data_IF_319963925516
#
_entry.id   IF_319963925516
#
_cell.length_a   1.000
_cell.length_b   1.000
_cell.length_c   1.000
_cell.angle_alpha   90.00
_cell.angle_beta   90.00
_cell.angle_gamma   90.00
#
_symmetry.space_group_name_H-M   'P 1'
#
loop_
_entity.id
_entity.type
_entity.pdbx_description
1 polymer ?
#
# COMPACT_ATOMS: atom_id res chain seq x y z
N UNK A 1 7.66 40.15 60.73
CA UNK A 1 8.71 39.46 60.61
C UNK A 1 7.56 38.38 60.15
N UNK A 2 7.53 37.32 58.85
CA UNK A 2 9.40 37.11 58.00
C UNK A 2 8.95 37.20 56.62
N UNK A 3 9.26 37.70 55.40
CA UNK A 3 9.36 37.02 54.24
C UNK A 3 9.66 35.93 53.87
N UNK A 4 9.15 34.90 52.79
CA UNK A 4 9.98 34.25 52.47
C UNK A 4 9.74 34.35 50.99
N UNK A 5 10.25 34.97 49.73
CA UNK A 5 10.43 35.08 48.43
C UNK A 5 11.05 33.92 47.81
N UNK A 6 10.11 33.54 46.43
CA UNK A 6 10.72 32.48 45.93
C UNK A 6 10.73 33.08 44.52
N UNK A 7 11.80 33.90 43.73
CA UNK A 7 11.53 34.12 42.32
C UNK A 7 11.13 32.93 41.42
N UNK A 8 10.25 32.72 40.43
CA UNK A 8 10.06 32.60 39.42
C UNK A 8 10.61 33.15 38.38
N UNK A 9 11.70 32.20 37.44
CA UNK A 9 13.07 32.20 36.48
C UNK A 9 11.68 32.62 35.48
N UNK A 10 12.84 33.04 33.82
CA UNK A 10 11.91 33.90 32.92
C UNK A 10 11.01 33.08 32.17
N UNK A 11 9.83 33.55 31.51
CA UNK A 11 9.35 33.22 30.31
C UNK A 11 10.06 32.52 28.80
N UNK A 12 10.18 31.81 28.44
CA UNK A 12 10.00 31.12 27.43
C UNK A 12 9.00 31.54 26.43
N UNK A 13 8.71 31.63 25.24
CA UNK A 13 7.42 31.81 25.11
C UNK A 13 6.98 30.34 23.99
N UNK A 14 5.98 30.21 24.76
CA UNK A 14 4.90 28.87 23.94
C UNK A 14 5.13 28.84 22.80
N UNK A 15 5.52 28.00 21.74
CA UNK A 15 5.33 27.39 20.51
C UNK A 15 3.95 26.89 20.76
N UNK A 16 2.67 27.09 20.29
CA UNK A 16 1.47 26.43 20.03
C UNK A 16 1.56 24.84 19.41
N UNK A 17 1.27 23.88 20.01
CA UNK A 17 1.11 22.74 19.06
C UNK A 17 0.34 22.42 17.99
N UNK A 18 0.67 22.44 16.88
CA UNK A 18 0.03 22.42 15.56
C UNK A 18 -1.78 22.27 16.00
N UNK A 19 -2.25 21.08 16.43
CA UNK A 19 -3.65 21.21 17.06
C UNK A 19 -4.86 22.40 17.02
N UNK A 20 -4.10 23.46 17.02
CA UNK A 20 -4.70 24.75 17.02
C UNK A 20 -5.32 25.34 15.58
N UNK A 21 -5.02 24.31 14.51
CA UNK A 21 -5.84 24.97 13.02
C UNK A 21 -6.43 24.04 12.73
N UNK A 22 -6.78 22.84 13.17
CA UNK A 22 -7.56 22.18 12.20
C UNK A 22 -9.13 22.68 12.76
N UNK A 23 -9.55 22.68 11.68
CA UNK A 23 -11.32 23.16 11.61
C UNK A 23 -12.06 22.63 12.04
N UNK A 24 -12.92 23.44 12.55
CA UNK A 24 -14.32 23.18 14.13
C UNK A 24 -15.08 22.03 13.85
N UNK A 25 -15.17 21.06 12.71
CA UNK A 25 -16.31 20.28 11.82
C UNK A 25 -15.50 19.03 11.69
N UNK A 26 -14.30 18.41 12.16
CA UNK A 26 -13.76 17.00 11.59
C UNK A 26 -14.24 16.00 12.85
N UNK A 27 -15.13 14.98 12.30
CA UNK A 27 -14.93 13.73 13.58
C UNK A 27 -13.65 12.99 13.91
N UNK A 28 -13.85 12.90 15.82
CA UNK A 28 -12.69 12.75 15.99
C UNK A 28 -11.64 11.17 15.40
N UNK A 29 -12.73 10.90 14.46
CA UNK A 29 -11.90 9.04 14.24
C UNK A 29 -10.90 9.59 12.67
N UNK A 30 -11.17 10.97 12.20
CA UNK A 30 -10.95 11.31 10.85
C UNK A 30 -9.60 12.19 11.65
N UNK A 31 -9.97 12.45 12.82
CA UNK A 31 -8.52 13.09 13.29
C UNK A 31 -7.28 12.52 13.74
N UNK A 32 -7.56 11.46 14.29
CA UNK A 32 -6.72 10.45 14.79
C UNK A 32 -6.31 9.76 13.28
N UNK A 33 -7.35 9.35 12.46
CA UNK A 33 -6.93 8.78 10.87
C UNK A 33 -5.60 9.14 10.42
N UNK A 34 -5.94 10.60 10.79
CA UNK A 34 -5.15 12.03 9.82
C UNK A 34 -3.52 11.89 10.61
N UNK A 35 -3.71 11.87 12.10
CA UNK A 35 -2.86 11.36 12.81
C UNK A 35 -1.34 10.20 12.97
N UNK A 36 -2.42 9.03 13.15
CA UNK A 36 -1.74 7.77 12.76
C UNK A 36 -0.92 7.85 11.48
N UNK A 37 -1.68 8.12 10.07
CA UNK A 37 -0.97 8.04 9.31
C UNK A 37 0.23 9.07 8.64
N UNK A 38 0.36 10.31 9.48
CA UNK A 38 1.30 11.23 10.13
C UNK A 38 2.15 10.44 10.49
N UNK A 39 2.55 10.22 11.47
CA UNK A 39 2.62 9.55 12.84
C UNK A 39 3.50 8.30 12.39
N UNK A 40 3.44 7.35 11.26
CA UNK A 40 3.49 6.49 10.63
C UNK A 40 4.07 7.21 8.87
N UNK A 41 4.26 8.24 8.66
CA UNK A 41 4.77 8.67 7.66
C UNK A 41 6.46 9.33 8.86
N UNK A 42 6.48 9.93 9.36
CA UNK A 42 7.30 10.26 10.36
C UNK A 42 8.64 9.46 10.65
N UNK A 43 7.86 8.24 11.85
CA UNK A 43 8.71 7.26 12.02
C UNK A 43 9.41 6.78 11.38
N UNK A 44 8.84 7.03 9.74
CA UNK A 44 9.75 6.50 8.57
C UNK A 44 10.74 7.23 8.06
N UNK A 45 9.94 8.61 8.12
CA UNK A 45 11.07 9.53 6.68
C UNK A 45 11.84 10.41 7.64
N UNK A 46 12.50 10.62 9.37
CA UNK A 46 13.32 11.19 9.51
C UNK A 46 13.22 11.18 10.97
N UNK A 47 14.58 10.83 11.75
CA UNK A 47 15.64 11.47 12.58
C UNK A 47 16.49 10.04 12.74
N UNK A 48 17.53 10.15 13.04
CA UNK A 48 18.76 9.16 13.33
C UNK A 48 18.30 7.76 12.82
N UNK A 49 19.09 7.30 11.46
CA UNK A 49 18.80 5.91 11.71
C UNK A 49 19.90 5.30 11.68
N UNK A 50 20.55 5.04 13.08
CA UNK A 50 21.48 4.36 13.17
C UNK A 50 21.28 2.83 12.49
N UNK A 51 22.40 2.77 11.28
CA UNK A 51 22.11 1.85 10.00
C UNK A 51 22.39 0.24 11.00
N UNK A 52 22.73 0.19 12.15
CA UNK A 52 22.81 -1.03 12.72
C UNK A 52 21.20 -1.27 13.21
N UNK A 53 20.74 -0.40 13.72
CA UNK A 53 19.29 -0.44 14.22
C UNK A 53 17.99 -0.49 12.91
N UNK A 54 18.92 0.02 11.61
CA UNK A 54 17.42 -0.21 10.76
C UNK A 54 17.74 -2.13 10.55
N UNK A 55 19.29 -2.42 10.08
CA UNK A 55 19.15 -3.67 9.77
C UNK A 55 18.86 -4.74 10.47
N UNK A 56 18.78 -4.33 11.89
CA UNK A 56 18.08 -5.72 13.26
C UNK A 56 16.67 -5.35 13.02
N UNK A 57 16.27 -3.85 12.51
CA UNK A 57 14.51 -3.65 12.43
C UNK A 57 13.91 -4.40 10.48
N UNK A 58 15.17 -5.05 9.91
CA UNK A 58 15.31 -5.46 8.91
C UNK A 58 14.94 -4.82 7.76
N UNK A 59 14.83 -3.14 8.03
CA UNK A 59 14.30 -2.27 6.53
C UNK A 59 15.92 -1.83 6.13
N UNK A 60 17.19 -2.00 6.44
CA UNK A 60 18.20 -2.05 5.45
C UNK A 60 19.09 -3.49 5.50
N UNK A 61 19.73 -3.66 4.62
CA UNK A 61 20.80 -4.89 4.14
C UNK A 61 22.29 -4.15 3.91
N UNK A 62 22.88 -4.30 4.67
CA UNK A 62 24.35 -3.73 5.01
C UNK A 62 24.88 -4.40 4.08
N UNK A 63 26.82 -4.75 4.14
CA UNK A 63 27.95 -5.20 3.23
C UNK A 63 27.30 -5.94 2.01
N UNK A 64 26.91 -5.31 1.20
CA UNK A 64 26.66 -5.63 0.13
C UNK A 64 27.42 -5.89 -0.77
N UNK A 65 27.95 -6.66 -2.27
CA UNK A 65 28.36 -6.41 -2.75
C UNK A 65 27.80 -6.50 -4.52
N UNK A 66 27.50 -6.31 -5.90
CA UNK A 66 27.25 -6.37 -6.83
C UNK A 66 27.53 -7.77 -7.44
N UNK A 67 26.73 -9.24 -7.61
CA UNK A 67 27.97 -10.15 -7.94
C UNK A 67 27.57 -10.51 -9.55
N UNK A 68 26.57 -9.54 -10.29
CA UNK A 68 25.78 -9.81 -11.21
C UNK A 68 25.13 -8.68 -11.85
N UNK A 69 25.56 -8.04 -13.55
CA UNK A 69 24.67 -7.54 -13.67
C UNK A 69 24.23 -7.71 -15.12
N UNK A 70 23.01 -8.07 -15.43
CA UNK A 70 21.57 -8.32 -16.64
C UNK A 70 21.37 -7.37 -17.26
N UNK A 71 20.98 -6.86 -18.47
CA UNK A 71 19.78 -6.46 -18.87
C UNK A 71 18.32 -7.33 -18.39
N UNK A 72 17.67 -6.58 -18.12
CA UNK A 72 16.14 -6.81 -17.73
C UNK A 72 15.34 -6.21 -19.02
N UNK A 73 13.67 -6.69 -18.49
CA UNK A 73 12.45 -6.11 -19.62
C UNK A 73 12.36 -4.49 -19.41
N UNK A 74 12.46 -3.88 -20.41
CA UNK A 74 11.79 -2.68 -20.69
C UNK A 74 13.31 -1.39 -20.33
N UNK A 75 14.19 -2.45 -20.84
CA UNK A 75 15.47 -1.19 -20.73
C UNK A 75 15.70 -1.32 -19.10
N UNK A 76 15.27 -2.39 -18.11
CA UNK A 76 15.79 -1.76 -16.96
C UNK A 76 16.83 -2.86 -16.77
N UNK A 77 18.08 -2.85 -15.51
CA UNK A 77 19.33 -3.60 -15.51
C UNK A 77 18.78 -3.98 -13.67
N UNK A 78 18.73 -5.11 -14.23
CA UNK A 78 19.07 -6.38 -12.67
C UNK A 78 20.27 -6.28 -12.35
N UNK A 79 20.60 -5.71 -11.09
CA UNK A 79 21.78 -6.21 -10.48
C UNK A 79 21.37 -6.65 -9.24
N UNK A 80 22.16 -8.42 -9.22
CA UNK A 80 22.07 -9.07 -7.95
C UNK A 80 23.27 -8.46 -6.82
N UNK A 81 22.96 -9.09 -5.52
CA UNK A 81 23.59 -8.34 -4.76
C UNK A 81 23.52 -9.69 -3.75
N UNK A 82 24.84 -10.13 -3.18
CA UNK A 82 25.22 -10.83 -1.83
C UNK A 82 25.87 -10.33 -0.94
N UNK A 83 26.10 -11.07 0.41
CA UNK A 83 26.79 -10.62 1.39
C UNK A 83 28.61 -10.48 1.49
N UNK A 84 28.96 -9.48 1.39
CA UNK A 84 30.15 -9.47 1.55
C UNK A 84 31.00 -10.29 2.36
N UNK A 85 30.42 -10.88 3.12
CA UNK A 85 31.16 -11.90 3.97
C UNK A 85 30.50 -13.44 3.25
N UNK A 86 32.27 -14.54 3.12
CA UNK A 86 31.81 -15.33 2.30
C UNK A 86 32.36 -16.14 3.72
N UNK A 87 31.80 -17.70 3.37
CA UNK A 87 32.00 -18.72 4.61
C UNK A 87 32.34 -20.12 3.20
N UNK A 88 33.82 -20.45 3.36
CA UNK A 88 33.84 -21.72 2.84
C UNK A 88 34.07 -20.98 0.81
N UNK A 89 34.30 -20.13 0.52
CA UNK A 89 33.88 -19.47 -0.57
C UNK A 89 32.53 -19.87 -1.23
N UNK A 90 31.58 -19.73 -0.67
CA UNK A 90 30.37 -19.78 -0.71
C UNK A 90 29.38 -18.22 -0.17
N UNK A 91 28.50 -17.87 -0.69
CA UNK A 91 28.02 -16.66 -0.32
C UNK A 91 27.59 -16.95 1.11
N UNK A 92 27.36 -16.52 1.80
CA UNK A 92 26.35 -16.52 3.07
C UNK A 92 24.98 -16.38 2.97
N UNK A 93 23.88 -16.67 3.58
CA UNK A 93 22.43 -16.40 3.85
C UNK A 93 22.33 -14.42 4.05
N UNK A 94 21.42 -14.01 3.33
CA UNK A 94 21.30 -12.73 3.62
C UNK A 94 20.71 -12.48 5.05
N UNK A 95 21.39 -11.47 5.96
CA UNK A 95 21.07 -11.02 7.20
C UNK A 95 19.21 -10.81 7.43
N UNK A 96 18.54 -11.64 8.52
CA UNK A 96 16.80 -11.62 8.67
C UNK A 96 16.58 -10.33 8.41
N UNK A 97 15.49 -9.76 7.22
CA UNK A 97 15.09 -8.70 6.23
C UNK A 97 13.68 -8.99 6.15
N UNK A 98 12.83 -7.62 6.09
CA UNK A 98 11.42 -7.24 5.77
C UNK A 98 11.45 -6.90 4.04
N UNK A 99 12.19 -7.22 3.12
CA UNK A 99 11.99 -7.13 1.79
C UNK A 99 11.33 -8.30 1.44
N UNK A 100 10.74 -7.83 0.22
CA UNK A 100 9.48 -8.74 -0.57
C UNK A 100 9.83 -8.07 -1.87
N UNK A 101 9.73 -9.01 -2.78
CA UNK A 101 9.61 -9.01 -3.88
C UNK A 101 8.35 -7.86 -4.64
N UNK A 102 8.86 -6.56 -5.46
CA UNK A 102 8.08 -5.51 -5.49
C UNK A 102 8.59 -4.06 -4.90
N UNK A 103 9.05 -4.75 -3.30
CA UNK A 103 9.55 -3.59 -2.60
C UNK A 103 10.31 -2.59 -3.31
N UNK A 104 10.07 -1.11 -3.04
CA UNK A 104 11.42 -0.04 -3.78
C UNK A 104 12.34 0.15 -2.49
N UNK A 105 13.52 0.05 -3.23
CA UNK A 105 14.64 0.06 -2.32
C UNK A 105 15.64 1.10 -2.99
N UNK A 106 16.53 1.86 -2.32
CA UNK A 106 17.46 3.11 -2.09
C UNK A 106 18.96 2.13 -2.42
N UNK A 107 19.91 2.36 -2.69
CA UNK A 107 20.86 1.78 -2.71
C UNK A 107 21.85 2.66 -3.00
N UNK A 108 23.14 2.74 -1.85
CA UNK A 108 23.74 3.47 -1.11
C UNK A 108 25.30 2.60 -0.99
N UNK A 109 26.54 3.51 -1.14
CA UNK A 109 28.17 3.07 -0.70
C UNK A 109 27.54 2.67 1.21
N UNK A 110 28.00 1.81 1.27
CA UNK A 110 28.03 1.00 2.84
C UNK A 110 28.10 2.12 3.72
N UNK A 111 29.12 2.57 3.40
CA UNK A 111 29.80 3.93 4.69
C UNK A 111 29.50 5.38 4.33
N UNK A 112 28.39 5.60 3.35
CA UNK A 112 27.83 6.57 2.84
C UNK A 112 27.28 7.29 4.04
N UNK A 113 27.34 8.63 3.88
CA UNK A 113 26.37 9.29 4.92
C UNK A 113 25.47 9.02 4.79
N UNK A 114 24.24 9.23 5.71
CA UNK A 114 22.88 10.07 5.52
C UNK A 114 22.28 10.65 4.73
N UNK A 115 23.04 12.31 4.30
CA UNK A 115 23.24 12.54 3.20
C UNK A 115 23.79 12.61 1.72
N UNK A 116 24.59 11.67 1.67
CA UNK A 116 24.95 11.05 0.60
C UNK A 116 24.01 11.26 -0.12
N UNK A 117 23.75 11.22 -1.52
CA UNK A 117 23.03 10.99 -2.47
C UNK A 117 23.40 9.74 -3.23
N UNK A 118 22.32 8.78 -3.28
CA UNK A 118 21.74 7.67 -3.61
C UNK A 118 22.90 7.73 -4.86
N UNK A 119 23.13 5.86 -4.81
CA UNK A 119 23.67 5.35 -6.28
C UNK A 119 22.40 5.24 -7.03
N UNK A 120 21.16 4.95 -6.63
CA UNK A 120 20.32 5.05 -7.59
C UNK A 120 18.71 4.27 -6.62
N UNK A 121 17.65 4.30 -7.07
CA UNK A 121 16.43 3.78 -6.63
C UNK A 121 15.98 2.65 -7.64
N UNK A 122 15.68 1.21 -6.85
CA UNK A 122 15.38 -0.35 -7.83
C UNK A 122 13.77 -0.62 -7.47
N UNK A 123 13.67 -1.70 -7.90
CA UNK A 123 12.67 -2.45 -7.29
C UNK A 123 12.85 -3.76 -7.25
N UNK A 124 13.03 -4.44 -5.67
CA UNK A 124 13.27 -5.74 -5.86
C UNK A 124 12.39 -6.59 -6.82
N UNK A 125 13.39 -7.13 -7.76
CA UNK A 125 13.01 -8.15 -8.61
C UNK A 125 12.16 -9.68 -8.25
N UNK A 126 13.56 -10.15 -7.31
CA UNK A 126 13.96 -11.85 -6.99
C UNK A 126 14.67 -11.63 -5.57
N UNK A 127 14.23 -12.87 -4.79
CA UNK A 127 14.81 -12.73 -3.58
C UNK A 127 15.64 -14.21 -3.62
N UNK A 128 16.17 -14.49 -2.92
CA UNK A 128 17.00 -15.85 -2.51
C UNK A 128 17.47 -15.53 -1.33
N UNK A 129 17.70 -17.12 -0.69
CA UNK A 129 18.38 -16.91 0.63
C UNK A 129 19.73 -16.15 0.93
N UNK A 130 20.52 -16.27 -0.46
CA UNK A 130 21.99 -15.62 -0.01
C UNK A 130 22.21 -14.38 -1.23
N UNK A 131 20.96 -14.14 -1.74
CA UNK A 131 21.02 -13.15 -2.85
C UNK A 131 19.64 -12.45 -3.11
N UNK A 132 19.49 -10.92 -3.60
CA UNK A 132 18.67 -10.13 -3.12
C UNK A 132 18.66 -9.58 -5.01
N UNK A 133 18.27 -9.63 -5.81
CA UNK A 133 17.84 -8.80 -7.45
C UNK A 133 17.23 -7.48 -7.72
N UNK A 134 17.70 -6.70 -7.77
CA UNK A 134 17.07 -5.31 -7.95
C UNK A 134 17.30 -4.81 -9.30
N UNK A 135 15.92 -4.19 -9.85
CA UNK A 135 15.99 -3.76 -11.04
C UNK A 135 15.71 -2.25 -10.81
N UNK A 136 16.69 -1.63 -12.02
CA UNK A 136 16.79 -0.73 -11.72
C UNK A 136 16.38 0.17 -12.92
N UNK A 137 16.15 1.59 -13.12
CA UNK A 137 15.58 2.21 -14.45
C UNK A 137 17.10 2.97 -15.53
N UNK A 138 18.06 2.93 -14.45
CA UNK A 138 19.57 3.45 -15.15
C UNK A 138 20.43 3.05 -14.23
N UNK A 139 21.54 2.56 -14.57
CA UNK A 139 22.78 1.84 -13.94
C UNK A 139 23.71 2.77 -13.63
N UNK A 140 24.02 2.95 -12.24
CA UNK A 140 24.74 3.59 -11.73
C UNK A 140 26.32 3.08 -11.97
N UNK A 141 27.53 3.09 -13.07
CA UNK A 141 28.56 3.08 -13.35
C UNK A 141 29.33 3.18 -12.51
N UNK A 142 29.09 4.09 -11.68
CA UNK A 142 30.21 4.73 -10.70
C UNK A 142 29.51 4.25 -9.53
N UNK A 143 30.51 3.41 -8.30
CA UNK A 143 30.71 3.38 -6.93
C UNK A 143 29.93 1.71 -6.21
N UNK A 144 29.79 0.68 -7.24
CA UNK A 144 29.56 -0.45 -7.32
C UNK A 144 31.16 -1.26 -7.09
N UNK A 145 31.79 -0.96 -6.90
CA UNK A 145 33.03 -1.64 -6.50
C UNK A 145 33.49 -1.12 -5.00
N UNK A 146 32.59 -0.66 -4.53
CA UNK A 146 32.62 -0.48 -2.85
C UNK A 146 31.53 -1.29 -2.10
N UNK A 147 31.66 -2.15 -0.57
CA UNK A 147 30.83 -2.25 0.09
C UNK A 147 29.27 -1.65 -0.19
N UNK A 148 28.13 -2.07 -0.53
CA UNK A 148 26.86 -1.61 -0.80
C UNK A 148 25.52 -1.91 0.31
N UNK A 149 24.98 -0.99 0.71
CA UNK A 149 23.66 -1.13 1.35
C UNK A 149 22.51 -0.88 0.79
N UNK A 150 21.50 -1.94 0.61
CA UNK A 150 20.18 -1.72 0.12
C UNK A 150 19.36 -1.15 1.62
N UNK A 151 18.44 0.08 1.42
CA UNK A 151 17.81 0.43 2.26
C UNK A 151 16.39 0.20 1.72
N UNK A 152 15.29 -0.41 2.62
CA UNK A 152 13.90 -0.32 2.00
C UNK A 152 13.37 1.09 1.94
N UNK A 153 12.74 1.64 0.80
CA UNK A 153 12.28 2.73 0.97
C UNK A 153 10.35 2.79 1.14
N UNK A 154 10.06 3.30 2.46
CA UNK A 154 9.04 3.19 2.47
C UNK A 154 8.25 3.91 1.79
N UNK A 155 6.68 3.64 0.92
CA UNK A 155 6.03 4.11 0.03
C UNK A 155 5.45 5.28 0.48
N UNK A 156 6.03 6.34 0.69
CA UNK A 156 5.51 7.71 1.26
C UNK A 156 4.64 8.17 0.07
N UNK A 157 4.42 7.61 -0.82
CA UNK A 157 3.16 7.41 -1.90
C UNK A 157 2.09 7.07 -1.22
N UNK A 158 1.99 5.98 -0.68
CA UNK A 158 0.50 5.21 0.10
C UNK A 158 0.53 6.61 1.26
N UNK A 159 1.33 6.76 1.90
CA UNK A 159 0.69 7.73 3.09
C UNK A 159 0.24 8.54 2.44
N UNK A 160 1.09 9.26 1.64
CA UNK A 160 0.93 10.66 1.23
C UNK A 160 -0.55 10.67 0.17
N UNK A 161 -1.06 9.41 -0.54
CA UNK A 161 -2.53 9.01 -0.81
C UNK A 161 -3.66 8.86 0.86
N UNK A 162 -3.37 8.02 1.44
CA UNK A 162 -4.41 7.95 2.20
C UNK A 162 -4.31 9.46 3.25
N UNK A 163 -3.27 10.26 3.34
CA UNK A 163 -3.62 11.39 3.56
C UNK A 163 -4.41 12.36 2.97
N UNK A 164 -4.25 12.24 1.39
CA UNK A 164 -4.74 13.10 0.55
C UNK A 164 -6.11 12.71 0.86
N UNK A 165 -6.68 11.17 0.60
CA UNK A 165 -7.87 10.47 0.94
C UNK A 165 -8.65 11.30 1.89
N UNK A 166 -7.87 11.14 3.38
CA UNK A 166 -8.62 11.74 4.25
C UNK A 166 -8.71 13.86 4.19
N UNK A 167 -8.10 14.24 3.83
CA UNK A 167 -7.95 15.42 3.69
C UNK A 167 -9.42 15.82 2.99
N UNK A 168 -9.74 14.85 1.61
CA UNK A 168 -10.36 15.13 0.91
C UNK A 168 -12.17 14.54 1.17
N UNK A 169 -11.76 13.70 2.47
CA UNK A 169 -13.11 13.17 2.96
C UNK A 169 -13.23 14.88 4.17
N UNK A 170 -12.51 14.91 4.48
CA UNK A 170 -12.63 16.20 5.68
C UNK A 170 -13.06 17.54 5.16
N UNK A 171 -12.49 17.63 3.78
CA UNK A 171 -13.23 19.15 3.51
C UNK A 171 -14.97 18.32 3.33
N UNK A 172 -15.63 17.56 3.38
CA UNK A 172 -16.70 16.97 3.60
C UNK A 172 -17.37 16.92 1.81
N UNK A 173 -17.70 15.32 1.96
CA UNK A 173 -18.41 14.96 0.87
C UNK A 173 -19.74 15.09 1.13
N UNK A 174 -20.13 16.43 1.62
CA UNK A 174 -21.80 16.83 1.73
C UNK A 174 -22.57 16.79 0.62
N UNK A 175 -21.99 16.41 -0.66
CA UNK A 175 -22.93 16.15 -1.89
C UNK A 175 -22.23 15.26 -3.03
N UNK A 176 -23.22 14.50 -3.40
CA UNK A 176 -22.76 13.46 -4.30
C UNK A 176 -23.61 11.94 -3.78
N UNK A 177 -23.32 11.30 -4.66
CA UNK A 177 -23.44 9.61 -4.94
C UNK A 177 -23.09 8.50 -3.01
N UNK A 178 -21.98 9.53 -2.52
CA UNK A 178 -21.32 8.67 -1.85
C UNK A 178 -21.60 9.68 -0.28
N UNK A 179 -22.55 10.43 -0.38
CA UNK A 179 -22.93 11.30 1.14
C UNK A 179 -23.45 10.35 2.45
N UNK A 180 -24.18 9.14 1.96
CA UNK A 180 -25.01 8.29 2.23
C UNK A 180 -24.53 7.52 2.77
N UNK A 181 -23.29 7.16 2.57
CA UNK A 181 -22.37 5.65 2.99
C UNK A 181 -21.76 6.35 4.13
N UNK A 182 -20.95 7.74 4.03
CA UNK A 182 -20.51 8.13 4.91
C UNK A 182 -21.04 8.16 6.04
N UNK A 183 -22.04 9.08 6.46
CA UNK A 183 -23.47 8.40 7.73
C UNK A 183 -22.96 7.24 7.76
N UNK A 184 -23.45 6.38 7.31
CA UNK A 184 -23.44 4.61 8.00
C UNK A 184 -21.78 4.81 8.44
N UNK A 185 -20.84 5.30 7.55
CA UNK A 185 -19.19 4.38 8.28
C UNK A 185 -19.36 4.75 9.31
N UNK A 186 -19.53 6.37 9.77
CA UNK A 186 -19.56 7.28 10.67
C UNK A 186 -20.31 6.57 12.13
N UNK A 187 -21.38 6.26 11.75
CA UNK A 187 -22.22 5.19 12.59
C UNK A 187 -23.39 6.09 12.76
N UNK A 188 -23.45 7.73 12.37
CA UNK A 188 -24.56 8.79 12.32
C UNK A 188 -25.84 8.15 11.61
N UNK A 189 -25.99 7.09 10.76
CA UNK A 189 -26.83 6.35 10.24
C UNK A 189 -27.12 4.97 10.51
N UNK A 190 -28.30 4.14 10.69
CA UNK A 190 -27.99 2.74 10.32
C UNK A 190 -27.91 2.67 8.88
N UNK A 191 -27.24 0.77 8.60
CA UNK A 191 -27.07 1.18 7.33
C UNK A 191 -28.46 0.39 6.95
N UNK A 192 -28.95 0.41 5.78
CA UNK A 192 -30.14 0.13 5.27
C UNK A 192 -30.47 -1.05 3.77
N UNK A 193 -31.25 -1.80 3.76
CA UNK A 193 -31.46 -3.19 2.67
C UNK A 193 -32.75 -2.76 2.06
N UNK A 194 -32.49 -3.09 0.76
CA UNK A 194 -34.04 -3.16 -0.09
C UNK A 194 -35.01 -3.72 0.31
N UNK A 195 -36.51 -3.75 0.60
CA UNK A 195 -37.77 -4.21 0.82
C UNK A 195 -37.62 -5.10 0.23
N UNK A 196 -37.58 -5.67 -1.18
CA UNK A 196 -38.08 -6.58 -1.56
C UNK A 196 -36.78 -7.39 -1.63
N UNK A 197 -37.04 -8.73 -1.48
CA UNK A 197 -35.59 -9.56 -1.69
C UNK A 197 -35.31 -9.64 -3.09
N UNK A 198 -34.39 -9.83 -3.30
CA UNK A 198 -33.22 -9.43 -4.37
C UNK A 198 -32.92 -10.90 -5.68
N UNK A 199 -33.88 -11.70 -6.09
CA UNK A 199 -33.51 -12.98 -7.05
C UNK A 199 -32.84 -12.99 -7.85
N UNK A 200 -31.38 -13.37 -7.84
CA UNK A 200 -30.52 -13.75 -9.06
C UNK A 200 -30.25 -15.24 -9.68
N UNK A 201 -30.16 -14.97 -10.69
CA UNK A 201 -29.60 -16.33 -11.18
C UNK A 201 -27.98 -16.79 -11.33
N UNK A 202 -27.35 -17.82 -10.11
CA UNK A 202 -26.06 -17.21 -10.08
C UNK A 202 -25.20 -17.97 -11.71
N UNK A 203 -24.26 -17.33 -11.71
CA UNK A 203 -23.32 -17.70 -12.82
C UNK A 203 -22.36 -18.95 -12.69
N UNK A 204 -22.04 -19.14 -11.26
CA UNK A 204 -21.49 -20.68 -11.09
C UNK A 204 -22.55 -20.98 -10.22
N UNK A 205 -22.75 -22.33 -10.88
CA UNK A 205 -23.73 -23.56 -10.14
C UNK A 205 -23.60 -23.81 -9.00
N UNK A 206 -22.19 -23.86 -8.72
CA UNK A 206 -21.80 -24.65 -7.91
C UNK A 206 -21.89 -23.87 -6.35
N UNK A 207 -22.32 -22.83 -6.27
CA UNK A 207 -22.68 -21.83 -4.75
C UNK A 207 -23.10 -23.18 -3.72
N UNK A 208 -22.50 -22.95 -2.77
CA UNK A 208 -23.35 -23.83 -1.25
C UNK A 208 -25.00 -22.65 -1.00
N UNK A 209 -25.33 -23.05 -0.02
CA UNK A 209 -26.70 -21.78 0.63
C UNK A 209 -25.84 -20.65 1.23
N UNK A 210 -24.67 -20.80 1.91
CA UNK A 210 -24.24 -19.61 2.81
C UNK A 210 -23.89 -18.84 1.87
N UNK A 211 -22.97 -19.15 0.29
CA UNK A 211 -22.72 -18.09 -0.42
C UNK A 211 -24.00 -17.61 -1.09
N UNK A 212 -24.83 -18.30 -0.96
CA UNK A 212 -26.21 -17.64 -2.02
C UNK A 212 -26.85 -16.66 -1.15
N UNK A 213 -26.98 -16.98 0.01
CA UNK A 213 -27.52 -15.91 1.13
C UNK A 213 -26.82 -14.61 1.21
N UNK A 214 -25.23 -14.80 1.55
CA UNK A 214 -24.50 -13.75 1.51
C UNK A 214 -24.32 -13.43 0.01
N UNK A 215 -24.46 -13.10 -1.12
CA UNK A 215 -25.03 -12.57 -2.57
C UNK A 215 -26.42 -12.15 -2.40
N UNK A 216 -27.26 -13.01 -1.69
CA UNK A 216 -28.66 -11.77 -2.57
C UNK A 216 -28.46 -10.92 -1.10
N UNK A 217 -28.34 -11.02 -0.09
CA UNK A 217 -27.94 -9.85 1.12
C UNK A 217 -27.03 -8.43 0.09
N UNK A 218 -26.02 -9.07 -0.02
CA UNK A 218 -25.21 -7.80 -0.74
C UNK A 218 -25.24 -7.13 -1.98
N UNK A 219 -25.99 -8.07 -2.88
CA UNK A 219 -27.27 -7.72 -3.51
C UNK A 219 -28.45 -6.32 -3.59
N UNK A 220 -28.73 -6.77 -2.05
CA UNK A 220 -30.37 -5.94 -1.20
C UNK A 220 -29.63 -5.09 -0.79
N UNK A 221 -28.15 -4.78 -0.09
CA UNK A 221 -27.86 -4.04 0.55
C UNK A 221 -27.59 -2.66 -0.21
N UNK A 222 -27.88 -1.81 0.22
CA UNK A 222 -28.49 -0.28 -0.59
C UNK A 222 -26.85 0.56 0.08
N UNK A 223 -26.15 0.41 0.89
CA UNK A 223 -25.02 1.43 1.42
C UNK A 223 -23.73 0.68 1.60
N UNK A 224 -23.83 -0.27 2.99
CA UNK A 224 -22.64 -0.88 3.04
C UNK A 224 -23.16 -2.80 3.09
N UNK A 225 -22.18 -3.51 2.63
CA UNK A 225 -22.41 -4.98 2.95
C UNK A 225 -20.75 -5.86 3.51
N UNK A 226 -21.18 -6.61 4.60
CA UNK A 226 -19.76 -7.10 5.04
C UNK A 226 -19.52 -8.34 4.88
N UNK A 227 -18.76 -8.81 4.39
CA UNK A 227 -18.87 -10.64 3.62
C UNK A 227 -17.98 -11.13 4.85
N UNK A 228 -17.90 -11.85 5.62
CA UNK A 228 -17.16 -12.44 6.47
C UNK A 228 -17.28 -14.18 5.89
N UNK A 229 -15.69 -14.76 5.81
CA UNK A 229 -15.59 -15.58 6.47
C UNK A 229 -14.60 -16.44 6.51
N UNK A 230 -14.17 -17.73 7.22
CA UNK A 230 -13.07 -18.37 7.70
C UNK A 230 -12.19 -18.81 6.39
N UNK A 231 -10.84 -19.20 6.92
CA UNK A 231 -10.08 -19.42 5.53
C UNK A 231 -10.50 -20.81 4.71
N UNK A 232 -10.48 -20.64 3.62
CA UNK A 232 -11.31 -21.27 2.51
C UNK A 232 -12.77 -22.15 2.47
N UNK A 233 -13.41 -20.64 3.14
CA UNK A 233 -14.91 -20.52 2.58
C UNK A 233 -15.48 -20.48 1.34
N UNK A 234 -14.36 -19.84 0.20
CA UNK A 234 -14.72 -19.86 -0.67
C UNK A 234 -14.92 -17.66 -0.59
N UNK A 235 -14.98 -17.01 0.21
CA UNK A 235 -15.11 -15.90 -0.06
C UNK A 235 -14.90 -15.08 -1.38
N UNK A 236 -13.81 -15.19 -1.83
CA UNK A 236 -13.24 -15.01 -3.34
C UNK A 236 -14.24 -15.06 -4.39
N UNK A 237 -14.92 -16.79 -4.44
CA UNK A 237 -15.97 -17.28 -4.99
C UNK A 237 -17.08 -16.32 -5.24
N UNK A 238 -17.67 -16.01 -3.50
CA UNK A 238 -18.72 -15.47 -3.32
C UNK A 238 -18.85 -13.87 -3.91
N UNK A 239 -17.40 -12.86 -3.74
CA UNK A 239 -17.19 -11.65 -4.27
C UNK A 239 -17.09 -11.69 -5.56
N UNK A 240 -16.56 -12.41 -6.26
CA UNK A 240 -16.43 -12.95 -7.63
C UNK A 240 -18.17 -12.69 -8.32
N UNK A 241 -18.65 -13.60 -7.63
CA UNK A 241 -20.30 -13.89 -8.27
C UNK A 241 -21.17 -12.55 -7.92
N UNK A 242 -20.69 -11.89 -6.54
CA UNK A 242 -21.23 -10.62 -6.63
C UNK A 242 -21.44 -9.24 -7.67
N UNK A 243 -19.54 -9.26 -7.99
CA UNK A 243 -19.07 -8.52 -8.92
C UNK A 243 -20.18 -8.75 -10.61
N UNK A 244 -20.12 -9.73 -10.99
CA UNK A 244 -20.77 -10.54 -12.12
C UNK A 244 -22.45 -10.28 -12.03
N UNK A 245 -22.95 -10.48 -10.69
CA UNK A 245 -24.26 -9.64 -10.87
C UNK A 245 -24.28 -8.44 -10.80
N UNK A 246 -23.47 -7.51 -10.55
CA UNK A 246 -23.44 -6.10 -10.77
C UNK A 246 -23.09 -6.20 -11.33
N UNK A 247 -22.82 -6.37 -12.40
CA UNK A 247 -22.41 -5.89 -13.79
C UNK A 247 -23.60 -6.15 -14.79
N UNK A 248 -23.86 -7.66 -14.07
CA UNK A 248 -24.97 -8.06 -15.32
C UNK A 248 -26.60 -7.31 -14.99
N UNK A 249 -26.24 -6.29 -13.83
CA UNK A 249 -27.65 -4.97 -13.85
C UNK A 249 -27.03 -3.54 -14.33
N UNK A 250 -26.29 -3.89 -14.67
CA UNK A 250 -25.38 -2.67 -15.75
C UNK A 250 -24.62 -1.73 -14.78
N UNK A 251 -23.92 -1.99 -13.28
CA UNK A 251 -23.65 -1.32 -13.01
C UNK A 251 -22.16 -1.21 -13.17
N UNK A 252 -21.60 -0.10 -12.88
CA UNK A 252 -19.98 0.14 -12.71
C UNK A 252 -19.20 -0.27 -11.40
N UNK A 253 -18.73 -1.12 -11.67
CA UNK A 253 -17.49 -1.54 -10.41
C UNK A 253 -16.18 -1.17 -10.57
N UNK A 254 -15.81 -0.55 -9.34
CA UNK A 254 -14.75 -0.37 -8.96
C UNK A 254 -13.85 -1.76 -7.77
N UNK A 255 -13.13 -2.64 -8.18
CA UNK A 255 -12.83 -3.59 -7.14
C UNK A 255 -11.36 -2.93 -6.73
N UNK A 256 -11.33 -3.29 -5.27
CA UNK A 256 -10.03 -3.12 -4.60
C UNK A 256 -9.08 -3.96 -3.63
N UNK A 257 -7.92 -4.23 -3.57
CA UNK A 257 -7.78 -5.09 -2.56
C UNK A 257 -6.43 -4.53 -2.26
N UNK A 258 -5.86 -5.01 -0.98
CA UNK A 258 -4.81 -4.80 -0.33
C UNK A 258 -3.33 -5.02 -0.65
N UNK A 259 -3.62 -6.27 -1.43
CA UNK A 259 -2.36 -6.64 -2.12
C UNK A 259 -2.52 -7.04 -3.85
N UNK A 260 -1.28 -6.93 -4.58
CA UNK A 260 -1.76 -7.16 -5.67
C UNK A 260 -2.26 -9.10 -6.17
N UNK A 261 -1.17 -9.88 -5.15
CA UNK A 261 -1.91 -11.14 -5.41
C UNK A 261 -3.40 -11.38 -5.38
N UNK A 262 -4.17 -10.63 -4.75
CA UNK A 262 -5.37 -10.83 -4.15
C UNK A 262 -6.09 -9.86 -5.51
N UNK A 263 -5.76 -8.86 -5.76
CA UNK A 263 -6.17 -8.38 -7.59
C UNK A 263 -6.05 -9.22 -8.40
N UNK A 264 -4.89 -10.39 -8.57
CA UNK A 264 -4.90 -10.87 -9.66
C UNK A 264 -5.99 -11.87 -9.52
N UNK A 265 -6.11 -12.37 -8.07
CA UNK A 265 -6.62 -13.72 -7.95
C UNK A 265 -8.14 -13.31 -8.10
N UNK A 266 -8.65 -11.67 -7.79
CA UNK A 266 -9.95 -11.46 -8.83
C UNK A 266 -9.99 -11.60 -9.83
N UNK A 267 -8.79 -10.57 -10.73
CA UNK A 267 -8.95 -10.40 -12.21
C UNK A 267 -9.03 -12.13 -13.23
N UNK A 268 -7.86 -12.90 -12.36
CA UNK A 268 -8.09 -14.19 -12.73
C UNK A 268 -9.82 -15.24 -13.12
N UNK A 269 -10.49 -15.11 -12.12
CA UNK A 269 -11.49 -15.59 -11.90
C UNK A 269 -12.37 -15.01 -12.65
N UNK A 270 -12.34 -13.45 -12.98
CA UNK A 270 -13.10 -12.23 -13.82
C UNK A 270 -12.85 -12.90 -15.29
N UNK A 271 -11.51 -13.01 -15.13
CA UNK A 271 -11.08 -13.14 -17.31
C UNK A 271 -11.77 -14.47 -17.86
N UNK A 272 -11.59 -15.67 -17.02
CA UNK A 272 -12.44 -16.92 -17.48
C UNK A 272 -13.94 -16.69 -17.75
N UNK A 273 -14.77 -15.37 -16.96
CA UNK A 273 -16.28 -15.11 -17.74
C UNK A 273 -16.21 -14.63 -18.86
N UNK A 274 -17.00 -14.60 -20.01
CA UNK A 274 -16.82 -14.45 -21.28
C UNK A 274 -17.71 -13.20 -21.21
N UNK A 275 -18.39 -12.37 -19.93
CA UNK A 275 -18.93 -11.20 -20.44
C UNK A 275 -18.09 -9.94 -19.72
N UNK A 276 -17.16 -10.10 -19.53
CA UNK A 276 -16.30 -9.18 -18.65
C UNK A 276 -15.43 -7.98 -19.09
N UNK A 277 -15.27 -7.18 -19.82
CA UNK A 277 -14.18 -6.35 -19.74
C UNK A 277 -13.86 -5.13 -18.99
N UNK A 278 -12.48 -5.92 -18.11
CA UNK A 278 -11.86 -5.16 -17.17
C UNK A 278 -10.45 -3.99 -17.98
N UNK A 279 -11.38 -2.74 -16.51
CA UNK A 279 -10.08 -1.97 -17.27
C UNK A 279 -8.89 -2.29 -15.83
N UNK A 280 -8.20 -2.55 -15.67
CA UNK A 280 -7.13 -3.07 -14.87
C UNK A 280 -6.23 -1.71 -14.85
N UNK A 281 -6.21 -0.72 -13.55
CA UNK A 281 -5.29 -0.27 -12.98
C UNK A 281 -4.46 -0.60 -12.47
N UNK A 282 -3.72 -1.54 -12.89
CA UNK A 282 -1.92 -1.39 -12.15
C UNK A 282 -1.65 0.02 -11.82
N UNK A 283 -1.72 0.57 -11.08
CA UNK A 283 -1.38 1.85 -10.48
C UNK A 283 -0.29 1.38 -9.09
N UNK A 284 0.53 0.60 -9.37
CA UNK A 284 1.74 0.63 -8.81
C UNK A 284 2.73 0.83 -9.43
N UNK A 285 2.95 1.36 -10.18
CA UNK A 285 4.46 2.16 -9.53
C UNK A 285 4.89 3.12 -10.88
N UNK A 286 5.65 4.48 -10.91
CA UNK A 286 5.84 5.44 -11.26
C UNK A 286 5.31 5.93 -12.15
N UNK A 287 5.41 7.83 -11.84
CA UNK A 287 5.67 8.76 -12.34
C UNK A 287 5.45 9.30 -14.10
N UNK A 288 4.79 9.84 -14.20
CA UNK A 288 4.66 11.48 -15.30
C UNK A 288 3.17 10.62 -16.47
N UNK A 289 2.70 12.04 -16.71
CA UNK A 289 2.13 12.11 -17.84
C UNK A 289 0.74 11.55 -18.15
N UNK A 290 -0.06 11.96 -17.52
CA UNK A 290 -1.73 12.03 -18.65
C UNK A 290 -1.09 12.21 -20.07
N UNK A 291 -1.47 11.12 -20.75
CA UNK A 291 -1.98 11.22 -22.16
C UNK A 291 -2.44 9.06 -22.81
N UNK A 292 -3.84 8.77 -22.85
CA UNK A 292 -3.95 7.79 -23.81
C UNK A 292 -3.28 7.00 -23.64
N UNK A 293 -4.34 5.94 -23.23
CA UNK A 293 -4.36 4.56 -23.77
C UNK A 293 -5.92 4.08 -24.18
N UNK A 294 -6.60 3.84 -25.29
CA UNK A 294 -7.64 3.11 -25.74
C UNK A 294 -6.84 1.53 -25.78
N UNK A 295 -7.85 0.39 -25.39
CA UNK A 295 -7.87 -1.05 -25.48
C UNK A 295 -9.20 -0.88 -26.43
N UNK A 296 -9.63 -0.91 -27.98
CA UNK A 296 -10.45 -1.22 -28.37
C UNK A 296 -10.33 -2.42 -28.90
N UNK A 297 -11.01 -3.82 -28.69
CA UNK A 297 -11.07 -5.31 -29.59
C UNK A 297 -12.20 -5.42 -29.45
N UNK A 298 -12.94 -4.80 -30.80
CA UNK A 298 -14.25 -6.00 -31.42
C UNK A 298 -13.93 -7.22 -31.53
N UNK A 299 -14.35 -8.18 -31.14
CA UNK A 299 -15.61 -9.04 -31.52
C UNK A 299 -15.93 -10.24 -30.71
#
# INVERSE_FOLDING_TARGET
MKKINRKGSPLSPSLPPLTRLLAPNLTPGLALGIQEAEISASITSGASRNLDTAQKRGSAILNLKCVDAQTGLMGKTLLEFQSTKTENSNALPLPPHKFGTHDVVVLRPNKADLGSPALGQGVVYRLKDSSITVAFDDVPEDGLNSPLRLEKLTNEVTYRRMKDALIQLSKGVHKGPASDLISVLFGERAPTVAKKEVTFSPFNKNLDHSQKDAISKALSSKNVFLLHGPPGTGITTTVVEIILQEVKRGSKILACAASNIAVDNIVERLARQRYFTAYIFEEFLFYQNLSSIKINRRC
#
